data_IF_863821553725
#
_entry.id   IF_863821553725
#
_cell.length_a   1.000
_cell.length_b   1.000
_cell.length_c   1.000
_cell.angle_alpha   90.00
_cell.angle_beta   90.00
_cell.angle_gamma   90.00
#
_symmetry.space_group_name_H-M   'P 1'
#
loop_
_entity.id
_entity.type
_entity.pdbx_description
1 polymer ?
#
# COMPACT_ATOMS: atom_id res chain seq x y z
N UNK A 1 -7.57 -32.91 -28.94
CA UNK A 1 -6.35 -32.15 -28.10
C UNK A 1 -5.86 -31.08 -29.05
N UNK A 2 -6.36 -30.21 -29.67
CA UNK A 2 -6.55 -28.95 -30.33
C UNK A 2 -7.17 -28.27 -30.08
N UNK A 3 -8.42 -28.22 -29.27
CA UNK A 3 -9.45 -27.31 -28.69
C UNK A 3 -8.94 -26.84 -27.55
N UNK A 4 -8.11 -27.56 -26.70
CA UNK A 4 -7.74 -26.48 -24.69
C UNK A 4 -6.56 -25.98 -25.27
N UNK A 5 -5.89 -25.93 -26.72
CA UNK A 5 -4.48 -25.13 -26.19
C UNK A 5 -4.94 -23.38 -27.12
N UNK A 6 -6.12 -23.58 -27.68
CA UNK A 6 -6.22 -22.28 -28.59
C UNK A 6 -7.25 -21.17 -26.87
N UNK A 7 -7.98 -21.99 -26.26
CA UNK A 7 -8.50 -21.30 -25.26
C UNK A 7 -7.86 -20.33 -24.05
N UNK A 8 -5.97 -20.78 -24.01
CA UNK A 8 -5.00 -20.19 -23.68
C UNK A 8 -4.77 -19.10 -24.20
N UNK A 9 -4.69 -19.03 -25.27
CA UNK A 9 -4.04 -17.93 -26.29
C UNK A 9 -4.94 -16.97 -26.98
N UNK A 10 -5.99 -16.26 -26.18
CA UNK A 10 -6.64 -15.36 -26.65
C UNK A 10 -7.58 -14.95 -25.36
N UNK A 11 -6.67 -14.54 -24.73
CA UNK A 11 -7.26 -13.66 -23.42
C UNK A 11 -5.92 -12.87 -22.41
N UNK A 12 -4.93 -12.58 -23.39
CA UNK A 12 -3.57 -11.66 -23.43
C UNK A 12 -4.03 -10.23 -23.79
N UNK A 13 -5.32 -9.57 -23.49
CA UNK A 13 -5.54 -7.75 -23.22
C UNK A 13 -4.11 -7.55 -22.94
N UNK A 14 -3.71 -7.00 -23.84
CA UNK A 14 -2.10 -6.49 -23.51
C UNK A 14 -2.31 -4.95 -22.74
N UNK A 15 -3.91 -5.46 -21.62
CA UNK A 15 -4.16 -4.32 -20.48
C UNK A 15 -2.51 -3.91 -19.58
N UNK A 16 -1.60 -3.23 -19.90
CA UNK A 16 -0.25 -2.92 -19.18
C UNK A 16 -0.97 -3.00 -17.77
N UNK A 17 -1.19 -4.00 -16.68
CA UNK A 17 -1.17 -3.69 -15.46
C UNK A 17 -0.62 -2.66 -14.56
N UNK A 18 -1.86 -1.84 -14.21
CA UNK A 18 -1.56 -0.68 -13.70
C UNK A 18 -1.53 -0.23 -11.90
N UNK A 19 -1.82 -1.45 -11.99
CA UNK A 19 -1.59 -1.24 -10.31
C UNK A 19 -2.05 -3.26 -9.69
N UNK A 20 -0.93 -3.38 -8.72
CA UNK A 20 -1.24 -5.03 -8.02
C UNK A 20 -1.53 -4.94 -6.26
N UNK A 21 -2.43 -5.98 -6.33
CA UNK A 21 -3.15 -5.56 -4.60
C UNK A 21 -2.67 -6.58 -4.70
N UNK A 22 -2.58 -6.58 -3.01
CA UNK A 22 -2.42 -8.25 -2.23
C UNK A 22 -2.49 -7.21 -0.87
N UNK A 23 -3.60 -8.22 -0.21
CA UNK A 23 -3.69 -7.82 1.52
C UNK A 23 -4.47 -8.74 2.19
N UNK A 24 -4.78 -8.72 3.54
CA UNK A 24 -5.70 -8.92 4.28
C UNK A 24 -6.51 -7.83 4.73
N UNK A 25 -7.63 -7.73 5.77
CA UNK A 25 -8.29 -6.51 6.26
C UNK A 25 -7.24 -5.90 7.25
N UNK A 26 -6.42 -6.04 7.97
CA UNK A 26 -5.14 -5.73 8.75
C UNK A 26 -3.91 -5.29 8.35
N UNK A 27 -3.66 -5.94 6.82
CA UNK A 27 -2.33 -5.39 6.11
C UNK A 27 -2.84 -5.11 4.51
N UNK A 28 -3.01 -4.13 4.16
CA UNK A 28 -2.72 -4.28 2.17
C UNK A 28 -1.82 -3.09 1.63
N UNK A 29 -1.41 -4.10 0.42
CA UNK A 29 0.03 -3.56 -0.16
C UNK A 29 -0.55 -3.35 -1.74
N UNK A 30 -0.49 -2.20 -2.59
CA UNK A 30 -0.70 -1.70 -3.69
C UNK A 30 0.41 -0.98 -4.10
N UNK A 31 0.67 -1.71 -5.39
CA UNK A 31 1.98 -1.51 -6.22
C UNK A 31 1.40 -1.21 -7.51
N UNK A 32 2.14 0.24 -7.60
CA UNK A 32 1.70 1.02 -9.28
C UNK A 32 3.43 1.06 -9.79
N UNK A 33 3.48 1.13 -10.98
CA UNK A 33 4.77 1.50 -11.83
C UNK A 33 5.66 2.24 -11.35
N UNK A 34 5.00 2.91 -10.32
CA UNK A 34 6.23 4.28 -9.50
C UNK A 34 6.10 4.25 -8.17
N UNK A 35 5.42 3.40 -7.48
CA UNK A 35 4.20 3.83 -6.12
C UNK A 35 4.17 2.42 -5.29
N UNK A 36 5.16 2.41 -4.23
CA UNK A 36 4.40 1.28 -3.28
C UNK A 36 3.58 1.63 -2.34
N UNK A 37 2.32 1.34 -2.13
CA UNK A 37 1.47 2.04 -0.77
C UNK A 37 1.31 1.17 0.02
N UNK A 38 1.45 1.04 1.56
CA UNK A 38 1.12 -0.31 2.43
C UNK A 38 0.22 0.95 3.46
N UNK A 39 -0.90 0.00 3.26
CA UNK A 39 -2.08 0.67 4.86
C UNK A 39 -2.26 -0.25 5.45
N UNK A 40 -2.01 -0.03 6.92
CA UNK A 40 -2.03 -0.22 8.07
C UNK A 40 -3.75 -0.13 8.28
N UNK A 41 -4.40 -1.61 9.00
CA UNK A 41 -5.45 -1.08 9.69
C UNK A 41 -5.45 -0.84 11.11
N UNK A 42 -6.77 -0.56 11.60
CA UNK A 42 -6.48 0.37 13.18
C UNK A 42 -5.90 -1.20 13.97
N UNK A 43 -6.42 -2.05 13.96
CA UNK A 43 -6.00 -3.17 14.47
C UNK A 43 -4.70 -3.83 14.49
N UNK A 44 -4.09 -3.38 13.34
CA UNK A 44 -2.39 -3.69 13.16
C UNK A 44 -1.51 -3.79 14.26
N UNK A 45 -0.57 -4.70 14.64
CA UNK A 45 -0.04 -5.41 15.73
C UNK A 45 1.12 -4.24 15.30
N UNK A 46 1.57 -3.06 16.61
CA UNK A 46 3.07 -2.34 15.94
C UNK A 46 4.34 -3.38 15.48
N UNK A 47 4.20 -4.44 15.78
CA UNK A 47 5.71 -5.67 15.42
C UNK A 47 5.10 -6.03 14.13
N UNK A 48 4.25 -5.91 13.94
CA UNK A 48 4.02 -5.93 12.03
C UNK A 48 4.18 -4.94 11.25
N UNK A 49 3.94 -3.59 11.56
CA UNK A 49 4.20 -2.47 11.21
C UNK A 49 5.89 -1.85 11.16
N UNK A 50 6.41 -2.70 12.25
CA UNK A 50 7.63 -2.37 12.46
C UNK A 50 8.46 -3.53 11.61
N UNK A 51 7.62 -4.57 11.48
CA UNK A 51 8.71 -5.39 10.50
C UNK A 51 8.53 -5.10 9.05
N UNK A 52 7.60 -4.53 8.52
CA UNK A 52 7.49 -4.00 6.90
C UNK A 52 8.50 -2.66 7.26
N UNK A 53 8.61 -2.03 8.11
CA UNK A 53 9.75 -0.64 7.62
C UNK A 53 10.99 -0.97 7.85
N UNK A 54 11.59 -1.81 8.75
CA UNK A 54 12.71 -2.42 8.86
C UNK A 54 13.11 -3.93 7.50
N UNK A 55 12.07 -4.01 7.00
CA UNK A 55 12.33 -5.42 5.68
C UNK A 55 12.84 -3.91 4.25
N UNK A 56 11.90 -2.87 4.51
CA UNK A 56 11.97 -1.54 3.73
C UNK A 56 13.62 -1.09 3.77
N UNK A 57 13.68 -0.91 4.95
CA UNK A 57 15.03 0.00 5.00
C UNK A 57 16.02 -0.97 5.00
N UNK A 58 16.40 -2.38 5.03
CA UNK A 58 17.18 -3.16 4.64
C UNK A 58 16.93 -3.73 2.70
N UNK A 59 16.67 -3.25 2.43
CA UNK A 59 16.47 -2.73 0.70
C UNK A 59 17.00 -1.67 0.43
N UNK A 60 16.51 -0.69 1.11
CA UNK A 60 16.45 0.73 0.22
C UNK A 60 16.62 2.03 1.56
N UNK A 61 17.77 1.61 2.46
CA UNK A 61 18.41 2.97 3.11
C UNK A 61 17.44 4.46 2.61
N UNK A 62 17.79 4.58 1.40
CA UNK A 62 17.21 5.86 1.20
C UNK A 62 15.72 6.34 0.31
N UNK A 63 14.95 5.23 0.73
CA UNK A 63 13.82 4.99 1.02
C UNK A 63 12.78 6.11 1.42
N UNK A 64 12.29 6.69 0.79
CA UNK A 64 11.87 8.08 1.44
C UNK A 64 10.22 7.48 1.47
N UNK A 65 9.43 7.94 2.37
CA UNK A 65 8.28 7.59 2.93
C UNK A 65 7.30 8.67 3.06
N UNK A 66 6.23 8.62 2.75
CA UNK A 66 4.89 9.92 3.39
C UNK A 66 3.64 8.76 4.66
N UNK A 67 3.48 9.74 5.83
CA UNK A 67 2.25 8.99 6.38
C UNK A 67 1.36 9.58 6.15
N UNK A 68 0.50 9.07 6.27
CA UNK A 68 -1.46 9.26 6.26
C UNK A 68 -1.90 8.63 7.21
N UNK A 69 -2.20 9.71 8.08
CA UNK A 69 -3.09 9.28 9.37
C UNK A 69 -4.41 9.83 9.61
N UNK A 70 -5.51 8.97 8.92
CA UNK A 70 -7.06 8.98 9.62
C UNK A 70 -7.06 9.05 10.64
N UNK A 71 -7.70 10.20 11.27
CA UNK A 71 -8.19 10.95 12.75
C UNK A 71 -9.41 11.28 12.78
N UNK A 72 -10.24 11.31 13.94
CA UNK A 72 -10.97 12.14 14.75
C UNK A 72 -10.79 13.30 14.37
N UNK A 73 -12.21 14.57 14.15
CA UNK A 73 -12.29 15.60 14.52
C UNK A 73 -11.19 16.57 15.36
N UNK A 74 -11.89 15.79 16.96
CA UNK A 74 -11.39 16.48 17.93
C UNK A 74 -9.52 15.79 18.39
N UNK A 75 -8.76 15.32 17.31
CA UNK A 75 -7.85 15.29 17.30
C UNK A 75 -6.63 15.90 16.03
N UNK A 76 -7.48 16.29 15.08
CA UNK A 76 -6.99 17.46 14.32
C UNK A 76 -6.04 18.42 14.52
N UNK A 77 -6.24 19.30 15.85
CA UNK A 77 -5.17 20.28 16.21
C UNK A 77 -4.05 19.45 17.12
N UNK A 78 -4.40 18.32 17.54
CA UNK A 78 -2.95 17.51 18.35
C UNK A 78 -2.00 17.16 16.64
N UNK A 79 -2.60 16.87 16.03
CA UNK A 79 -1.64 16.89 14.43
C UNK A 79 -0.89 17.77 14.24
N UNK A 80 -2.23 18.61 13.85
CA UNK A 80 -1.14 19.62 13.38
C UNK A 80 0.02 20.18 14.29
N UNK A 81 -0.78 20.25 15.51
CA UNK A 81 1.19 20.24 16.63
C UNK A 81 2.20 19.75 16.18
N UNK A 82 1.71 18.42 16.09
CA UNK A 82 3.03 17.33 15.56
C UNK A 82 3.49 17.91 14.07
N UNK A 83 3.34 18.99 13.63
CA UNK A 83 3.94 19.13 12.08
C UNK A 83 2.97 18.58 10.89
N UNK A 84 1.78 18.19 11.22
CA UNK A 84 1.04 17.34 10.17
C UNK A 84 0.11 18.47 9.73
N UNK A 85 -0.11 18.12 8.07
CA UNK A 85 -1.08 18.70 7.14
C UNK A 85 -2.35 18.41 7.15
N UNK A 86 -3.45 18.60 7.38
CA UNK A 86 -4.82 18.63 7.26
C UNK A 86 -4.94 18.40 5.68
N UNK A 87 -5.50 17.38 5.50
CA UNK A 87 -5.95 17.27 4.08
C UNK A 87 -7.36 16.67 3.97
N UNK A 88 -8.13 17.88 3.38
CA UNK A 88 -9.34 17.14 3.73
C UNK A 88 -9.57 16.37 2.12
N UNK A 89 -9.98 15.01 2.82
CA UNK A 89 -10.99 14.06 1.44
C UNK A 89 -12.12 13.68 1.96
#
# INVERSE_FOLDING_TARGET
MESIEKDIKENTSNQSLSSYEMGRDDVNVICTYGKIAVWFGRQTPEVVVGRILISISRIDKSAVHEVEIVCPFEKITEYESHGYVLVLR
#
